data_IF_434669176143
#
_entry.id   IF_434669176143
#
_cell.length_a   1.000
_cell.length_b   1.000
_cell.length_c   1.000
_cell.angle_alpha   90.00
_cell.angle_beta   90.00
_cell.angle_gamma   90.00
#
_symmetry.space_group_name_H-M   'P 1'
#
loop_
_entity.id
_entity.type
_entity.pdbx_description
1 polymer ?
#
# COMPACT_ATOMS: atom_id res chain seq x y z
N UNK A 1 25.95 -12.68 15.48
CA UNK A 1 25.34 -13.86 15.50
C UNK A 1 23.76 -13.45 14.87
N UNK A 2 23.94 -14.55 14.07
CA UNK A 2 23.11 -14.59 12.70
C UNK A 2 21.17 -14.78 13.27
N UNK A 3 20.47 -14.02 12.55
CA UNK A 3 18.77 -14.61 13.40
C UNK A 3 18.56 -16.20 12.86
N UNK A 4 18.23 -16.64 13.75
CA UNK A 4 18.13 -17.97 13.73
C UNK A 4 16.49 -18.06 13.03
N UNK A 5 15.38 -18.92 12.81
CA UNK A 5 14.15 -19.27 12.17
C UNK A 5 13.39 -19.09 12.76
N UNK A 6 13.77 -19.46 14.20
CA UNK A 6 12.39 -19.60 15.12
C UNK A 6 12.65 -18.38 15.48
N UNK A 7 13.62 -17.23 15.85
CA UNK A 7 13.34 -15.38 16.32
C UNK A 7 12.72 -14.95 14.44
N UNK A 8 13.42 -14.77 13.65
CA UNK A 8 12.31 -14.79 12.71
C UNK A 8 11.36 -14.61 12.61
N UNK A 9 10.83 -16.00 12.65
CA UNK A 9 9.20 -16.36 12.78
C UNK A 9 8.23 -15.75 14.09
N UNK A 10 9.14 -15.64 14.91
CA UNK A 10 8.72 -14.80 16.25
C UNK A 10 8.05 -13.45 16.40
N UNK A 11 9.36 -12.55 15.61
CA UNK A 11 8.88 -11.63 15.28
C UNK A 11 7.95 -10.98 14.16
N UNK A 12 7.95 -11.70 13.16
CA UNK A 12 6.87 -11.85 12.51
C UNK A 12 5.38 -11.54 12.43
N UNK A 13 5.52 -13.01 13.30
CA UNK A 13 3.92 -12.78 14.34
C UNK A 13 4.37 -11.51 15.48
N UNK A 14 4.84 -10.87 15.96
CA UNK A 14 5.06 -10.18 17.00
C UNK A 14 4.58 -8.85 15.78
N UNK A 15 4.85 -8.36 14.99
CA UNK A 15 4.50 -7.70 14.00
C UNK A 15 3.21 -7.74 13.45
N UNK A 16 2.40 -8.89 13.10
CA UNK A 16 1.36 -9.05 13.03
C UNK A 16 0.03 -8.78 14.18
N UNK A 17 0.42 -9.03 15.17
CA UNK A 17 0.11 -8.72 16.09
C UNK A 17 0.33 -7.41 16.65
N UNK A 18 0.85 -6.43 16.50
CA UNK A 18 0.83 -5.41 16.46
C UNK A 18 0.09 -4.37 15.54
N UNK A 19 -0.18 -4.84 14.52
CA UNK A 19 -1.08 -4.56 12.92
C UNK A 19 -2.30 -4.41 13.51
N UNK A 20 -2.57 -5.61 14.59
CA UNK A 20 -4.22 -6.07 14.26
C UNK A 20 -5.28 -4.84 15.37
N UNK A 21 -6.18 -4.59 14.64
CA UNK A 21 -6.41 -3.63 14.96
C UNK A 21 -6.10 -2.38 14.58
N UNK A 22 -5.63 -1.95 13.48
CA UNK A 22 -5.05 -0.67 12.73
C UNK A 22 -5.05 -1.08 11.51
N UNK A 23 -5.65 -1.97 10.77
CA UNK A 23 -5.61 -2.50 9.34
C UNK A 23 -6.97 -2.44 8.62
N UNK A 24 -7.27 -1.56 7.65
CA UNK A 24 -8.71 -1.84 7.15
C UNK A 24 -8.89 -2.70 5.74
N UNK A 25 -9.71 -3.05 5.32
CA UNK A 25 -9.40 -3.58 3.86
C UNK A 25 -9.90 -2.67 2.97
N UNK A 26 -8.89 -2.66 1.97
CA UNK A 26 -8.99 -2.63 0.99
C UNK A 26 -9.02 -3.57 -0.21
N UNK A 27 -8.91 -2.60 -1.60
CA UNK A 27 -9.19 -3.82 -2.44
C UNK A 27 -8.13 -3.35 -3.52
N UNK A 28 -7.74 -4.33 -3.90
CA UNK A 28 -6.69 -4.20 -4.72
C UNK A 28 -6.56 -4.74 -6.55
N UNK A 29 -6.89 -3.76 -7.26
CA UNK A 29 -7.40 -4.31 -8.75
C UNK A 29 -6.38 -4.66 -9.47
N UNK A 30 -6.52 -5.50 -10.08
CA UNK A 30 -5.47 -6.39 -11.05
C UNK A 30 -6.25 -6.72 -12.45
N UNK A 31 -5.87 -6.55 -13.60
CA UNK A 31 -6.02 -6.27 -14.86
C UNK A 31 -4.99 -7.91 -15.49
N UNK A 32 -5.88 -8.64 -15.87
CA UNK A 32 -5.37 -10.41 -16.45
C UNK A 32 -6.14 -10.69 -17.40
N UNK A 33 -5.52 -11.10 -18.66
CA UNK A 33 -6.46 -11.38 -19.97
C UNK A 33 -7.43 -10.64 -20.16
N UNK A 34 -7.42 -8.92 -19.92
CA UNK A 34 -8.29 -7.85 -20.68
C UNK A 34 -9.54 -7.77 -19.27
N UNK A 35 -9.60 -8.34 -18.39
CA UNK A 35 -10.72 -8.28 -17.26
C UNK A 35 -10.06 -7.64 -16.02
N UNK A 36 -11.13 -7.16 -15.57
CA UNK A 36 -10.41 -6.89 -14.18
C UNK A 36 -10.96 -7.73 -12.57
N UNK A 37 -10.52 -8.13 -11.86
CA UNK A 37 -10.05 -8.85 -11.15
C UNK A 37 -9.75 -8.11 -9.59
N UNK A 38 -10.71 -8.43 -8.31
CA UNK A 38 -10.87 -7.56 -7.22
C UNK A 38 -10.12 -8.31 -6.31
N UNK A 39 -8.94 -8.29 -5.44
CA UNK A 39 -8.67 -8.90 -3.99
C UNK A 39 -8.19 -7.96 -2.95
N UNK A 40 -9.68 -8.60 -1.71
CA UNK A 40 -9.34 -7.66 -0.83
C UNK A 40 -8.37 -8.08 -0.07
N UNK A 41 -7.45 -6.84 0.26
CA UNK A 41 -5.72 -7.12 1.57
C UNK A 41 -6.44 -6.35 2.73
N UNK A 42 -6.02 -6.73 3.80
CA UNK A 42 -6.07 -5.98 5.27
C UNK A 42 -4.76 -4.86 4.92
N UNK A 43 -4.98 -4.18 5.18
CA UNK A 43 -3.61 -3.12 5.40
C UNK A 43 -3.98 -1.97 5.78
N UNK A 44 -2.48 -1.22 6.25
CA UNK A 44 -2.53 -0.10 6.85
C UNK A 44 -2.53 0.96 5.92
N UNK A 45 -3.29 2.06 6.25
CA UNK A 45 -3.38 3.09 5.26
C UNK A 45 -3.19 4.65 5.90
N UNK A 46 -1.82 5.41 5.35
CA UNK A 46 -1.39 6.29 6.65
C UNK A 46 -1.26 7.46 5.48
N UNK A 47 -2.94 8.51 5.65
CA UNK A 47 -2.33 9.67 4.69
C UNK A 47 -0.60 10.47 5.70
N UNK A 48 0.14 10.59 4.23
CA UNK A 48 1.14 11.46 4.52
C UNK A 48 0.61 12.55 4.76
N UNK A 49 1.03 13.92 5.00
CA UNK A 49 0.93 15.10 5.32
C UNK A 49 1.16 15.75 4.06
N UNK A 50 0.38 16.23 3.04
CA UNK A 50 0.33 16.97 2.11
C UNK A 50 0.95 18.31 2.74
N UNK A 51 2.23 18.27 2.89
CA UNK A 51 2.54 19.63 2.99
C UNK A 51 2.51 20.89 1.58
N UNK A 52 1.56 21.83 1.93
CA UNK A 52 0.65 22.52 0.48
C UNK A 52 1.97 22.71 -0.02
N UNK A 53 1.53 22.00 -1.43
CA UNK A 53 2.63 22.45 -2.51
C UNK A 53 2.35 24.33 -3.33
N UNK A 54 1.69 25.21 -2.47
CA UNK A 54 1.84 26.31 -2.69
C UNK A 54 2.92 26.98 -2.96
N UNK A 55 3.84 25.98 -2.56
CA UNK A 55 5.53 27.02 -3.29
C UNK A 55 5.31 26.50 -4.58
N UNK A 56 5.42 27.09 -5.57
CA UNK A 56 5.80 26.76 -6.69
C UNK A 56 7.43 27.08 -6.48
N UNK A 57 7.78 26.20 -7.54
CA UNK A 57 9.36 25.89 -8.29
C UNK A 57 10.05 27.38 -8.62
N UNK A 58 11.47 27.28 -8.65
CA UNK A 58 11.93 28.77 -9.42
C UNK A 58 11.55 28.51 -10.76
N UNK A 59 10.52 27.74 -11.40
CA UNK A 59 9.78 28.09 -12.65
C UNK A 59 8.46 28.07 -12.40
N UNK A 60 8.06 28.41 -11.30
CA UNK A 60 6.49 28.92 -11.45
C UNK A 60 5.68 27.33 -11.77
N UNK A 61 6.76 26.49 -11.31
CA UNK A 61 5.38 24.37 -11.67
C UNK A 61 5.61 24.64 -10.05
N UNK A 62 3.97 23.53 -9.98
CA UNK A 62 3.62 23.08 -8.91
C UNK A 62 4.61 21.98 -8.84
N UNK A 63 5.42 21.65 -7.45
CA UNK A 63 6.37 20.89 -6.81
C UNK A 63 5.41 19.36 -7.41
N UNK A 64 5.91 18.12 -8.01
CA UNK A 64 5.42 17.00 -8.45
C UNK A 64 5.13 16.76 -6.91
N UNK A 65 3.86 16.03 -6.87
CA UNK A 65 2.97 15.13 -5.56
C UNK A 65 3.63 14.21 -5.78
N UNK A 66 5.00 13.81 -4.87
CA UNK A 66 5.26 12.59 -4.47
C UNK A 66 4.81 10.95 -4.07
N UNK A 67 4.08 11.72 -3.21
CA UNK A 67 2.89 10.62 -2.79
C UNK A 67 2.28 11.16 -1.62
N UNK A 68 0.67 10.44 -1.62
CA UNK A 68 -0.22 10.94 -0.97
C UNK A 68 -0.31 10.42 0.50
N UNK A 69 -0.22 9.03 0.39
CA UNK A 69 -0.61 8.08 1.03
C UNK A 69 0.46 7.19 1.49
N UNK A 70 0.52 6.28 2.13
CA UNK A 70 1.43 5.22 2.88
C UNK A 70 0.89 4.44 3.28
N UNK A 71 0.75 2.80 2.15
CA UNK A 71 0.00 1.79 2.92
C UNK A 71 1.19 0.88 2.88
N UNK A 72 1.00 0.14 4.44
CA UNK A 72 1.55 -1.01 5.29
C UNK A 72 0.32 -2.23 4.98
N UNK A 73 1.34 -2.81 3.89
CA UNK A 73 0.62 -4.29 3.35
C UNK A 73 1.56 -5.86 3.92
N UNK A 74 0.51 -6.58 4.64
CA UNK A 74 1.19 -8.31 4.81
C UNK A 74 2.72 -8.30 3.78
N UNK A 75 3.62 -8.89 4.45
CA UNK A 75 4.85 -9.23 3.12
C UNK A 75 4.19 -10.12 1.64
N UNK A 76 3.79 -10.63 2.31
CA UNK A 76 3.42 -11.81 1.04
C UNK A 76 1.71 -11.59 -0.05
N UNK A 77 1.27 -10.03 0.12
CA UNK A 77 0.65 -9.50 -0.42
C UNK A 77 1.60 -9.28 -2.17
N UNK A 78 0.86 -9.87 -3.14
CA UNK A 78 1.53 -9.63 -4.97
C UNK A 78 0.60 -8.88 -5.15
N UNK A 79 1.64 -7.71 -5.90
CA UNK A 79 1.47 -6.34 -6.72
C UNK A 79 1.52 -7.05 -8.03
N UNK A 80 2.32 -7.84 -8.28
CA UNK A 80 2.40 -7.96 -9.63
C UNK A 80 1.18 -8.05 -10.47
N UNK A 81 1.20 -7.34 -11.69
CA UNK A 81 -0.40 -6.94 -12.33
C UNK A 81 -1.79 -6.01 -11.65
N UNK A 82 -0.91 -5.56 -10.23
CA UNK A 82 -2.52 -4.40 -9.97
C UNK A 82 -1.93 -3.38 -10.73
N UNK A 83 -3.17 -2.71 -10.98
CA UNK A 83 -3.72 -1.25 -11.79
C UNK A 83 -3.59 -0.13 -11.20
N UNK A 84 -4.20 -0.83 -9.80
CA UNK A 84 -4.56 0.32 -9.04
C UNK A 84 -4.97 -0.26 -7.76
N UNK A 85 -5.09 0.64 -6.51
CA UNK A 85 -5.51 0.08 -5.26
C UNK A 85 -6.88 1.11 -5.25
N UNK A 86 -8.63 0.80 -4.52
CA UNK A 86 -9.37 1.31 -4.51
C UNK A 86 -9.39 0.92 -2.60
N UNK A 87 -9.64 2.27 -2.28
CA UNK A 87 -10.34 2.47 -0.65
C UNK A 87 -11.66 1.89 -0.48
N UNK A 88 -11.78 1.22 -0.47
CA UNK A 88 -13.01 0.28 -0.28
C UNK A 88 -13.25 -1.18 0.31
N UNK A 89 -13.79 -1.80 1.20
CA UNK A 89 -14.37 -2.79 1.97
C UNK A 89 -14.51 -4.06 0.98
N UNK A 90 -15.46 -3.69 -0.09
CA UNK A 90 -16.03 -4.59 -0.57
C UNK A 90 -15.49 -4.78 -2.14
N UNK A 91 -15.35 -6.11 -2.77
CA UNK A 91 -14.20 -6.38 -3.84
C UNK A 91 -15.72 -6.85 -4.91
N UNK A 92 -16.38 -5.61 -5.17
CA UNK A 92 -16.93 -5.94 -6.71
C UNK A 92 -16.88 -4.29 -7.45
N UNK A 93 -16.97 -4.72 -8.76
CA UNK A 93 -17.21 -3.79 -9.95
C UNK A 93 -17.66 -2.60 -9.64
N UNK A 94 -18.75 -2.28 -8.93
CA UNK A 94 -19.62 -1.01 -8.43
C UNK A 94 -18.92 -0.44 -7.42
N UNK A 95 -18.32 -1.00 -6.07
CA UNK A 95 -17.97 -0.41 -5.15
C UNK A 95 -16.61 -0.04 -5.30
N UNK A 96 -15.73 -0.89 -6.09
CA UNK A 96 -14.36 -0.46 -7.04
C UNK A 96 -14.63 0.72 -8.17
N UNK A 97 -15.53 0.66 -8.58
CA UNK A 97 -15.77 1.82 -9.73
C UNK A 97 -16.31 3.72 -8.84
N UNK A 98 -16.95 3.55 -7.62
CA UNK A 98 -16.85 4.58 -6.60
C UNK A 98 -16.14 4.77 -5.38
N UNK A 99 -15.29 4.40 -5.30
CA UNK A 99 -14.44 4.20 -4.50
C UNK A 99 -13.14 5.60 -4.58
N UNK A 100 -12.12 5.68 -3.88
CA UNK A 100 -11.15 7.24 -3.74
C UNK A 100 -10.22 5.45 -4.35
N UNK A 101 -9.51 6.06 -5.91
CA UNK A 101 -8.78 5.36 -6.36
C UNK A 101 -7.06 5.92 -5.88
N UNK A 102 -6.35 5.03 -5.91
CA UNK A 102 -5.12 5.13 -5.97
C UNK A 102 -3.81 4.55 -6.80
N UNK A 103 -3.17 5.35 -7.18
CA UNK A 103 -1.93 4.64 -8.14
C UNK A 103 -0.57 3.74 -6.98
N UNK A 104 0.15 2.67 -7.81
CA UNK A 104 0.68 2.26 -6.77
C UNK A 104 2.28 3.09 -7.72
N UNK A 105 2.89 4.02 -6.35
CA UNK A 105 3.67 4.70 -7.32
C UNK A 105 5.38 3.56 -6.70
N UNK A 106 5.46 3.34 -5.68
CA UNK A 106 6.78 2.19 -5.33
C UNK A 106 6.09 1.13 -4.16
N UNK A 107 6.80 -0.07 -3.93
CA UNK A 107 6.68 -1.46 -3.27
C UNK A 107 7.83 -1.86 -2.73
N UNK A 108 8.00 -1.49 -1.64
CA UNK A 108 9.02 -1.97 -1.08
C UNK A 108 9.18 -2.76 0.04
N UNK A 109 10.29 -3.85 0.20
CA UNK A 109 9.85 -4.84 1.77
C UNK A 109 10.35 -3.96 2.82
N UNK A 110 10.50 -4.09 4.07
CA UNK A 110 10.71 -3.01 5.18
C UNK A 110 10.45 -4.20 6.01
N UNK A 111 12.01 -3.84 7.38
CA UNK A 111 11.37 -4.89 8.41
C UNK A 111 12.92 -5.27 8.63
N UNK A 112 12.88 -6.22 10.00
CA UNK A 112 14.27 -6.34 10.65
C UNK A 112 14.57 -8.09 10.04
N UNK A 113 13.85 -8.70 9.57
CA UNK A 113 14.52 -9.86 9.00
C UNK A 113 14.40 -9.50 7.73
N UNK A 114 15.64 -10.67 7.27
CA UNK A 114 15.96 -10.88 5.81
C UNK A 114 14.78 -10.77 4.84
N UNK A 115 14.87 -9.92 4.10
CA UNK A 115 13.67 -10.03 3.09
C UNK A 115 12.38 -9.26 3.52
N UNK A 116 12.31 -8.60 5.03
CA UNK A 116 11.39 -7.64 4.93
C UNK A 116 10.44 -8.19 6.31
N UNK A 117 9.80 -7.30 6.84
CA UNK A 117 8.21 -7.99 7.97
C UNK A 117 7.38 -7.34 7.18
N UNK A 118 6.54 -6.38 6.20
CA UNK A 118 6.06 -5.72 5.52
C UNK A 118 6.64 -5.38 4.28
N UNK A 119 5.28 -4.94 3.40
CA UNK A 119 5.70 -3.93 2.18
C UNK A 119 5.28 -2.75 2.59
N UNK A 120 6.00 -1.94 2.36
CA UNK A 120 6.09 -0.40 2.27
C UNK A 120 5.15 -0.37 0.80
N UNK A 121 3.97 0.49 1.06
CA UNK A 121 3.40 0.92 -0.38
C UNK A 121 3.20 2.42 -0.80
N UNK A 122 3.95 3.24 -1.69
CA UNK A 122 3.98 4.58 -1.59
C UNK A 122 2.78 4.65 -2.28
N UNK A 123 2.00 5.70 -2.33
CA UNK A 123 0.47 5.83 -3.08
C UNK A 123 0.29 6.90 -3.57
N UNK A 124 -0.38 7.63 -4.24
CA UNK A 124 -0.67 8.53 -4.94
C UNK A 124 -2.02 8.54 -5.61
N UNK A 125 -2.88 9.30 -4.92
CA UNK A 125 -4.12 9.47 -4.80
C UNK A 125 -4.67 9.75 -6.91
N UNK A 126 -5.35 8.98 -7.75
CA UNK A 126 -5.75 9.22 -9.16
C UNK A 126 -7.03 10.23 -8.87
N UNK A 127 -7.13 11.28 -9.68
CA UNK A 127 -8.31 12.45 -9.63
C UNK A 127 -9.15 11.90 -10.74
#
# INVERSE_FOLDING_TARGET
MPLDTRKMQHILQLVARSFAGRQRTIVVVYLSGGSYSYSAVQAIMRPEQVINPQIYDASGQALPQRVDTQMVAPLGTNFTGAVYIADTATPTAAAVAGAPKYEIVEVLPVGIVPGGSHLRVLLRRMR
#
